data_IF_329459040466
#
_entry.id   IF_329459040466
#
_cell.length_a   1.000
_cell.length_b   1.000
_cell.length_c   1.000
_cell.angle_alpha   90.00
_cell.angle_beta   90.00
_cell.angle_gamma   90.00
#
_symmetry.space_group_name_H-M   'P 1'
#
loop_
_entity.id
_entity.type
_entity.pdbx_description
1 polymer ?
#
# COMPACT_ATOMS: atom_id res chain seq x y z
N UNK A 1 -1.87 -20.22 6.53
CA UNK A 1 -1.63 -19.41 7.29
C UNK A 1 -2.55 -18.23 7.87
N UNK A 2 -3.05 -18.06 8.81
CA UNK A 2 -4.34 -16.97 8.80
C UNK A 2 -3.29 -15.52 9.27
N UNK A 3 -3.83 -14.33 8.30
CA UNK A 3 -2.95 -13.03 7.87
C UNK A 3 -3.27 -12.53 9.38
N UNK A 4 -2.18 -12.78 10.02
CA UNK A 4 -2.13 -12.14 11.24
C UNK A 4 -2.02 -10.54 12.03
N UNK A 5 -1.92 -9.91 11.06
CA UNK A 5 -2.27 -8.53 10.98
C UNK A 5 -3.50 -7.21 10.54
N UNK A 6 -4.45 -6.86 11.79
CA UNK A 6 -5.02 -6.32 11.40
C UNK A 6 -4.78 -5.06 10.69
N UNK A 7 -5.78 -4.10 9.94
CA UNK A 7 -5.74 -3.22 8.72
C UNK A 7 -6.35 -1.71 9.27
N UNK A 8 -5.51 -1.28 9.25
CA UNK A 8 -5.89 -0.38 9.57
C UNK A 8 -5.62 1.51 8.68
N UNK A 9 -5.80 2.17 8.84
CA UNK A 9 -6.02 3.75 7.91
C UNK A 9 -5.73 4.71 8.67
N UNK A 10 -4.26 5.68 8.09
CA UNK A 10 -4.35 6.84 8.80
C UNK A 10 -5.52 7.94 8.39
N UNK A 11 -5.34 9.38 9.02
CA UNK A 11 -5.88 10.01 8.90
C UNK A 11 -6.26 10.54 7.64
N UNK A 12 -4.73 10.39 6.41
CA UNK A 12 -4.82 10.67 4.80
C UNK A 12 -5.38 9.58 4.10
N UNK A 13 -5.97 8.49 4.65
CA UNK A 13 -6.50 7.09 3.86
C UNK A 13 -5.22 6.50 3.36
N UNK A 14 -4.44 6.79 3.70
CA UNK A 14 -3.22 5.58 3.90
C UNK A 14 -3.56 3.77 4.96
N UNK A 15 -3.29 3.00 3.98
CA UNK A 15 -3.66 1.81 5.10
C UNK A 15 -2.62 1.48 5.14
N UNK A 16 -2.16 0.91 6.41
CA UNK A 16 -1.26 0.10 7.19
C UNK A 16 -1.73 -1.41 7.42
N UNK A 17 -0.85 -2.33 7.95
CA UNK A 17 -1.02 -3.17 8.98
C UNK A 17 -0.65 -2.96 10.46
N UNK A 18 -1.86 -2.94 11.11
CA UNK A 18 -0.66 -3.03 12.78
C UNK A 18 0.01 -4.01 12.54
N UNK A 19 1.22 -3.85 13.28
CA UNK A 19 2.05 -4.81 13.47
C UNK A 19 2.20 -4.62 15.14
N UNK A 20 2.93 -5.90 15.58
CA UNK A 20 3.60 -6.05 17.06
C UNK A 20 4.47 -5.01 17.07
N UNK A 21 4.97 -4.85 18.31
CA UNK A 21 5.58 -3.70 18.64
C UNK A 21 7.25 -3.78 17.99
N UNK A 22 7.76 -5.05 17.71
CA UNK A 22 9.02 -5.31 17.49
C UNK A 22 9.40 -5.30 15.89
N UNK A 23 7.71 -5.33 15.26
CA UNK A 23 7.39 -4.42 13.73
C UNK A 23 6.95 -3.34 13.38
N UNK A 24 6.83 -2.17 14.66
CA UNK A 24 6.25 -1.49 14.54
C UNK A 24 6.96 -0.04 13.09
N UNK A 25 8.57 -0.73 12.57
CA UNK A 25 8.72 0.17 11.88
C UNK A 25 8.54 -0.20 10.52
N UNK A 26 7.67 -1.55 10.06
CA UNK A 26 7.12 -1.46 9.62
C UNK A 26 5.68 -1.01 9.01
N UNK A 27 5.19 -0.20 9.78
CA UNK A 27 3.85 0.52 9.58
C UNK A 27 4.15 1.78 8.71
N UNK A 28 5.73 2.40 9.33
CA UNK A 28 6.38 3.36 8.81
C UNK A 28 6.52 3.09 7.17
N UNK A 29 7.52 2.39 6.85
CA UNK A 29 7.36 1.64 6.26
C UNK A 29 6.50 1.35 5.08
N UNK A 30 5.17 0.92 5.29
CA UNK A 30 4.25 1.13 4.69
C UNK A 30 3.74 2.33 4.40
N UNK A 31 3.01 3.35 5.26
CA UNK A 31 2.83 4.54 5.55
C UNK A 31 3.76 5.17 3.95
N UNK A 32 5.17 5.85 4.14
CA UNK A 32 5.92 6.60 3.92
C UNK A 32 6.20 6.05 2.56
N UNK A 33 7.21 4.70 2.78
CA UNK A 33 7.94 3.96 1.37
C UNK A 33 7.01 3.48 0.21
N UNK A 34 5.87 2.59 1.10
CA UNK A 34 4.75 2.03 -0.28
C UNK A 34 4.11 2.85 -0.59
N UNK A 35 3.46 2.02 -1.77
CA UNK A 35 2.60 2.81 -2.51
C UNK A 35 2.12 1.87 -4.07
N UNK A 36 1.07 2.13 -4.35
CA UNK A 36 0.85 1.05 -5.81
C UNK A 36 1.61 1.07 -6.95
N UNK A 37 2.49 2.65 -6.90
CA UNK A 37 3.87 2.40 -8.54
C UNK A 37 4.72 1.73 -7.96
N UNK A 38 5.13 1.52 -7.01
CA UNK A 38 6.51 1.07 -5.97
C UNK A 38 6.82 -0.14 -5.34
N UNK A 39 5.22 -0.93 -5.33
CA UNK A 39 5.32 -1.86 -4.47
C UNK A 39 5.96 -3.35 -4.85
N UNK A 40 5.95 -2.88 -6.73
CA UNK A 40 6.25 -4.18 -7.73
C UNK A 40 7.58 -4.43 -7.55
N UNK A 41 8.34 -3.09 -7.19
CA UNK A 41 10.00 -3.46 -6.90
C UNK A 41 10.32 -4.07 -6.12
N UNK A 42 9.67 -3.91 -4.77
CA UNK A 42 9.94 -4.36 -4.00
C UNK A 42 9.69 -6.20 -3.62
N UNK A 43 8.33 -6.26 -4.06
CA UNK A 43 8.48 -7.74 -4.50
C UNK A 43 8.94 -8.11 -5.39
N UNK A 44 9.43 -7.82 -6.34
CA UNK A 44 10.37 -8.76 -7.67
C UNK A 44 11.72 -8.98 -6.97
N UNK A 45 12.19 -7.89 -5.97
CA UNK A 45 13.68 -8.31 -5.58
C UNK A 45 13.29 -9.32 -3.96
N UNK A 46 12.39 -9.05 -3.29
CA UNK A 46 12.05 -10.37 -2.77
C UNK A 46 12.15 -11.50 -3.22
N UNK A 47 11.31 -11.84 -4.50
CA UNK A 47 10.87 -12.66 -5.18
C UNK A 47 12.83 -13.10 -5.88
N UNK A 48 13.56 -12.22 -6.08
CA UNK A 48 14.85 -12.78 -6.56
C UNK A 48 15.33 -13.97 -5.52
N UNK A 49 16.07 -12.45 -4.19
CA UNK A 49 16.47 -12.96 -3.35
C UNK A 49 16.28 -14.81 -3.24
N UNK A 50 14.75 -14.87 -2.93
CA UNK A 50 13.88 -16.30 -2.49
C UNK A 50 14.30 -17.46 -3.42
N UNK A 51 14.65 -17.02 -5.18
CA UNK A 51 14.87 -17.59 -5.80
C UNK A 51 15.95 -17.83 -6.09
N UNK A 52 17.38 -17.16 -6.25
CA UNK A 52 18.60 -17.10 -6.72
C UNK A 52 19.27 -17.23 -5.62
N UNK A 53 18.89 -16.44 -4.15
CA UNK A 53 20.03 -16.33 -2.89
C UNK A 53 20.87 -15.00 -3.29
N UNK A 54 20.93 -14.50 -4.42
CA UNK A 54 21.76 -13.04 -4.05
C UNK A 54 20.89 -12.05 -3.30
N UNK A 55 21.66 -11.25 -2.57
CA UNK A 55 21.02 -11.01 -1.60
C UNK A 55 20.91 -9.47 -2.39
N UNK A 56 19.88 -8.77 -2.40
CA UNK A 56 19.11 -7.33 -2.97
C UNK A 56 19.05 -6.24 -1.41
N UNK A 57 19.45 -4.93 -1.89
CA UNK A 57 19.27 -3.73 -1.30
C UNK A 57 18.15 -2.84 -1.95
N UNK A 58 17.08 -2.29 -1.40
CA UNK A 58 16.41 -1.48 -1.78
C UNK A 58 16.27 -0.30 -0.83
N UNK A 59 16.08 0.68 -1.12
CA UNK A 59 15.73 1.71 -0.40
C UNK A 59 14.49 2.67 -0.68
N UNK A 60 13.87 2.77 0.64
CA UNK A 60 13.03 4.24 0.22
C UNK A 60 12.98 5.44 0.50
N UNK A 61 12.41 6.03 0.46
CA UNK A 61 12.56 7.55 2.21
C UNK A 61 12.97 7.45 3.24
N UNK A 62 12.21 6.64 3.65
CA UNK A 62 13.21 6.33 4.89
C UNK A 62 13.54 5.17 5.71
N UNK A 63 13.09 4.23 4.91
CA UNK A 63 13.71 2.47 4.95
C UNK A 63 14.59 2.36 4.27
N UNK A 64 15.40 1.62 4.91
CA UNK A 64 16.62 0.18 3.72
C UNK A 64 15.70 -1.05 3.75
N UNK A 65 15.86 -2.08 3.13
CA UNK A 65 15.67 -2.98 3.55
C UNK A 65 17.00 -3.63 3.04
N UNK A 66 17.55 -4.23 3.70
CA UNK A 66 18.64 -5.45 3.54
C UNK A 66 18.46 -6.99 3.30
N UNK A 67 17.40 -7.32 2.15
CA UNK A 67 17.03 -8.56 1.91
C UNK A 67 17.92 -10.29 1.42
N UNK A 68 17.96 -10.84 2.28
CA UNK A 68 19.21 -12.05 2.35
C UNK A 68 17.99 -13.08 2.11
N UNK A 69 18.19 -14.13 1.42
CA UNK A 69 17.07 -15.62 1.72
C UNK A 69 16.48 -15.95 2.36
N UNK A 70 16.66 -15.99 3.86
CA UNK A 70 16.28 -16.32 5.29
C UNK A 70 15.59 -15.11 5.86
N UNK A 71 16.21 -13.91 5.91
CA UNK A 71 15.79 -13.04 6.81
C UNK A 71 16.21 -11.67 5.83
N UNK A 72 14.90 -10.56 6.36
CA UNK A 72 14.97 -8.88 5.63
C UNK A 72 15.43 -8.28 6.90
N UNK A 73 16.36 -7.56 6.88
CA UNK A 73 16.53 -6.46 7.87
C UNK A 73 16.06 -4.88 6.96
N UNK A 74 14.95 -4.34 8.06
CA UNK A 74 14.40 -3.31 7.75
C UNK A 74 14.97 -2.43 8.69
N UNK A 75 15.57 -1.38 8.09
CA UNK A 75 15.99 -0.14 9.07
C UNK A 75 15.50 1.35 8.58
N UNK A 76 14.77 1.80 9.66
CA UNK A 76 14.69 3.30 9.56
C UNK A 76 15.23 4.26 9.53
N UNK A 77 16.34 5.00 8.76
CA UNK A 77 16.87 5.98 9.26
C UNK A 77 16.28 7.29 9.66
N UNK A 78 14.81 7.87 9.94
CA UNK A 78 14.45 8.78 10.71
C UNK A 78 14.33 8.49 12.39
N UNK A 79 14.24 7.25 12.59
CA UNK A 79 14.74 7.10 13.85
C UNK A 79 15.32 6.13 14.39
N UNK A 80 15.85 5.85 13.66
CA UNK A 80 17.69 5.10 13.66
C UNK A 80 17.06 3.73 14.47
N UNK A 81 16.43 2.97 13.76
CA UNK A 81 15.67 2.03 14.68
C UNK A 81 15.96 0.31 13.12
N UNK A 82 16.17 -0.29 13.88
CA UNK A 82 16.07 -2.08 12.89
C UNK A 82 14.94 -2.68 13.87
N UNK A 83 14.55 -3.62 12.49
CA UNK A 83 14.01 -4.79 12.96
C UNK A 83 14.22 -5.90 11.68
N UNK A 84 14.22 -7.31 12.29
CA UNK A 84 14.51 -8.27 11.40
C UNK A 84 13.70 -9.23 11.24
N UNK A 85 13.18 -9.87 10.07
CA UNK A 85 11.82 -10.89 10.02
C UNK A 85 12.23 -11.35 9.09
N UNK A 86 11.68 -12.89 8.94
CA UNK A 86 12.09 -13.96 7.75
C UNK A 86 11.53 -13.10 6.32
N UNK A 87 12.18 -13.43 5.42
CA UNK A 87 11.96 -12.88 4.13
C UNK A 87 10.75 -13.17 3.28
N UNK A 88 10.28 -14.73 3.88
CA UNK A 88 9.28 -15.16 3.41
C UNK A 88 7.86 -14.60 4.18
N UNK A 89 8.55 -14.22 5.37
CA UNK A 89 7.44 -13.57 6.36
C UNK A 89 6.80 -11.91 5.53
N UNK A 90 8.26 -11.28 4.98
CA UNK A 90 7.80 -10.04 4.70
C UNK A 90 6.78 -9.75 3.25
N UNK A 91 7.58 -10.93 2.74
CA UNK A 91 6.64 -11.31 0.54
C UNK A 91 5.11 -11.39 1.76
N UNK A 92 4.70 -12.14 2.66
CA UNK A 92 2.96 -12.73 2.66
C UNK A 92 2.62 -10.97 3.36
N UNK A 93 3.39 -10.44 4.40
CA UNK A 93 3.42 -8.88 4.57
C UNK A 93 3.12 -8.07 3.60
N UNK A 94 3.92 -7.65 2.56
CA UNK A 94 3.47 -6.81 1.48
C UNK A 94 2.45 -7.43 0.77
N UNK A 95 2.23 -8.86 0.49
CA UNK A 95 0.79 -9.31 -0.48
C UNK A 95 0.06 -8.96 0.57
N UNK A 96 -0.49 -8.86 1.65
CA UNK A 96 -1.12 -8.84 2.82
C UNK A 96 -1.58 -7.23 2.24
N UNK A 97 -0.71 -6.51 2.31
CA UNK A 97 -0.83 -4.68 2.50
C UNK A 97 -1.38 -4.17 0.59
N UNK A 98 -0.53 -4.97 0.01
CA UNK A 98 -0.76 -4.62 -1.79
C UNK A 98 -2.26 -5.09 -1.57
N UNK A 99 -2.80 -6.03 -1.44
CA UNK A 99 -4.72 -6.63 -1.45
C UNK A 99 -5.27 -5.91 -1.07
N UNK A 100 -4.92 -5.15 0.20
CA UNK A 100 -6.00 -4.72 1.05
C UNK A 100 -5.96 -2.89 0.42
N UNK A 101 -4.30 -2.32 0.38
CA UNK A 101 -4.77 -1.49 -0.47
C UNK A 101 -5.41 -1.27 -1.80
N UNK A 102 -5.39 -2.42 -2.79
CA UNK A 102 -6.02 -2.52 -3.98
C UNK A 102 -8.03 -2.42 -3.58
N UNK A 103 -7.82 -3.74 -2.66
CA UNK A 103 -9.66 -3.26 -2.24
C UNK A 103 -9.88 -1.71 -1.53
N UNK A 104 -9.46 -1.48 -1.14
CA UNK A 104 -9.61 0.06 -0.21
C UNK A 104 -9.85 1.25 -1.48
N UNK A 105 -9.05 0.64 -2.50
CA UNK A 105 -9.13 1.87 -3.65
C UNK A 105 -10.56 1.75 -4.40
N UNK A 106 -10.19 0.43 -5.16
CA UNK A 106 -11.89 -0.18 -5.53
C UNK A 106 -13.08 0.31 -4.38
N UNK A 107 -13.17 0.15 -3.00
CA UNK A 107 -13.78 0.59 -2.20
C UNK A 107 -14.31 2.11 -2.22
N UNK A 108 -13.25 2.85 -2.55
CA UNK A 108 -13.48 4.26 -1.99
C UNK A 108 -13.65 5.18 -3.76
N UNK A 109 -13.61 4.22 -5.05
CA UNK A 109 -13.73 4.80 -6.53
C UNK A 109 -15.23 3.82 -6.24
N UNK A 110 -15.56 2.84 -5.88
CA UNK A 110 -17.12 2.90 -6.33
C UNK A 110 -18.05 3.58 -5.29
N UNK A 111 -17.51 4.27 -4.18
CA UNK A 111 -18.17 5.00 -3.48
C UNK A 111 -18.29 6.34 -3.92
N UNK A 112 -17.42 6.81 -4.39
CA UNK A 112 -17.31 8.00 -5.23
C UNK A 112 -18.43 8.14 -6.38
N UNK A 113 -18.28 7.04 -7.40
CA UNK A 113 -19.30 6.65 -8.70
C UNK A 113 -20.42 7.12 -7.77
N UNK A 114 -21.12 6.22 -6.92
CA UNK A 114 -22.45 5.84 -6.31
C UNK A 114 -22.52 7.52 -5.88
N UNK A 115 -21.50 8.62 -4.60
CA UNK A 115 -21.97 9.48 -4.66
C UNK A 115 -22.41 10.65 -6.21
N UNK A 116 -21.64 10.15 -6.81
CA UNK A 116 -22.21 11.22 -8.74
C UNK A 116 -23.05 10.51 -8.33
N UNK A 117 -23.76 9.17 -8.85
CA UNK A 117 -24.74 9.14 -9.43
C UNK A 117 -26.01 9.39 -8.68
N UNK A 118 -26.03 9.41 -6.93
CA UNK A 118 -27.00 9.92 -6.73
C UNK A 118 -27.12 11.39 -6.93
N UNK A 119 -25.98 12.02 -6.91
CA UNK A 119 -26.25 13.60 -7.17
C UNK A 119 -27.00 13.53 -8.53
N UNK A 120 -26.76 13.23 -9.40
CA UNK A 120 -27.11 13.00 -11.06
C UNK A 120 -28.79 12.88 -11.04
N UNK A 121 -29.40 11.47 -9.87
CA UNK A 121 -30.75 11.56 -10.00
C UNK A 121 -31.42 12.62 -9.85
N UNK A 122 -31.19 13.34 -9.41
CA UNK A 122 -31.74 14.94 -8.24
C UNK A 122 -31.21 15.78 -9.54
N UNK A 123 -30.94 15.51 -10.31
CA UNK A 123 -30.41 17.19 -10.96
C UNK A 123 -31.47 17.39 -12.08
N UNK A 124 -31.78 18.23 -12.37
CA UNK A 124 -33.28 19.07 -13.25
C UNK A 124 -32.41 20.05 -14.08
N UNK A 125 -31.42 20.86 -13.96
CA UNK A 125 -30.67 21.54 -14.81
C UNK A 125 -29.46 20.78 -15.63
N UNK A 126 -29.58 21.70 -17.36
CA UNK A 126 -28.25 21.01 -18.06
C UNK A 126 -26.93 21.42 -17.14
N UNK A 127 -26.95 22.19 -16.80
CA UNK A 127 -25.62 22.87 -16.33
C UNK A 127 -24.80 22.09 -14.98
N UNK A 128 -25.67 21.34 -14.51
CA UNK A 128 -25.12 20.27 -13.41
C UNK A 128 -24.98 18.91 -14.12
N UNK A 129 -25.87 18.63 -14.95
CA UNK A 129 -25.20 17.29 -16.05
C UNK A 129 -24.15 17.60 -16.67
N UNK A 130 -23.60 18.58 -16.95
CA UNK A 130 -22.60 18.81 -17.57
C UNK A 130 -21.08 19.04 -16.94
N UNK A 131 -21.54 19.53 -15.29
CA UNK A 131 -20.40 19.28 -14.43
C UNK A 131 -20.23 18.36 -13.81
N UNK A 132 -20.93 17.31 -13.69
CA UNK A 132 -21.02 15.84 -13.74
C UNK A 132 -20.49 15.42 -14.92
N UNK A 133 -20.37 15.29 -15.84
CA UNK A 133 -19.65 14.97 -17.16
C UNK A 133 -17.87 15.40 -17.31
N UNK A 134 -17.44 16.40 -16.45
CA UNK A 134 -16.77 16.73 -16.14
C UNK A 134 -15.93 16.23 -15.26
N UNK A 135 -16.56 16.11 -14.30
CA UNK A 135 -16.18 15.01 -12.76
C UNK A 135 -15.62 13.87 -13.76
N UNK A 136 -16.61 13.14 -13.82
CA UNK A 136 -16.48 11.81 -14.73
C UNK A 136 -15.18 11.45 -16.03
N UNK A 137 -15.03 12.49 -16.28
CA UNK A 137 -14.19 12.77 -17.18
C UNK A 137 -12.58 13.22 -16.83
N UNK A 138 -12.43 13.80 -15.58
CA UNK A 138 -11.09 13.73 -14.78
C UNK A 138 -10.55 12.83 -14.53
N UNK A 139 -11.91 11.91 -13.64
CA UNK A 139 -11.38 10.35 -12.93
C UNK A 139 -10.80 9.45 -14.24
N UNK A 140 -9.69 10.06 -14.89
CA UNK A 140 -9.12 8.80 -15.74
C UNK A 140 -8.53 7.82 -14.45
N UNK A 141 -9.98 6.77 -14.33
CA UNK A 141 -9.58 5.44 -13.54
C UNK A 141 -8.41 4.66 -14.15
N UNK A 142 -7.39 4.55 -14.11
CA UNK A 142 -6.45 3.48 -14.11
C UNK A 142 -5.98 3.54 -15.62
#
# INVERSE_FOLDING_TARGET
MKSTYPVKVTQAGIPYLEMAEELAILEDFMIIDLNLTNIQEYTDKIDEVLHSGSPQEISGNTTLLKINKNRTIVYNFAIDQECTLETKELKEILKNYLKQSILMTIEQDLRKKQAIYEKAKNLDDITDFLKIRSELQQDKIV
#
